data_IF_657703586417
#
_entry.id   IF_657703586417
#
_cell.length_a   1.000
_cell.length_b   1.000
_cell.length_c   1.000
_cell.angle_alpha   90.00
_cell.angle_beta   90.00
_cell.angle_gamma   90.00
#
_symmetry.space_group_name_H-M   'P 1'
#
loop_
_entity.id
_entity.type
_entity.pdbx_description
1 polymer ?
#
# COMPACT_ATOMS: atom_id res chain seq x y z
N UNK A 1 -8.02 24.24 11.22
CA UNK A 1 -9.87 23.52 10.78
C UNK A 1 -9.62 22.20 11.07
N UNK A 2 -10.86 22.15 11.08
CA UNK A 2 -11.11 20.25 11.50
C UNK A 2 -11.06 19.52 10.21
N UNK A 3 -10.97 18.42 10.35
CA UNK A 3 -10.87 17.44 9.43
C UNK A 3 -12.17 17.26 8.60
N UNK A 4 -13.46 16.85 9.25
CA UNK A 4 -14.79 17.29 8.64
C UNK A 4 -15.11 19.10 7.91
N UNK A 5 -14.32 19.75 8.06
CA UNK A 5 -14.57 21.45 7.68
C UNK A 5 -14.73 21.36 6.11
N UNK A 6 -16.26 21.53 6.12
CA UNK A 6 -16.71 21.46 4.39
C UNK A 6 -16.31 22.77 3.46
N UNK A 7 -15.68 22.82 2.50
CA UNK A 7 -14.71 23.74 1.39
C UNK A 7 -15.79 24.35 1.33
N UNK A 8 -15.34 25.69 0.36
CA UNK A 8 -15.74 25.77 -0.82
C UNK A 8 -15.37 25.72 -1.69
N UNK A 9 -13.75 26.24 -1.89
CA UNK A 9 -12.70 25.49 -2.65
C UNK A 9 -11.70 25.35 -2.52
N UNK A 10 -10.43 24.78 -3.15
CA UNK A 10 -9.14 24.72 -2.91
C UNK A 10 -8.40 25.59 -4.24
N UNK A 11 -7.24 25.86 -3.87
CA UNK A 11 -6.64 26.88 -5.00
C UNK A 11 -5.39 26.31 -4.61
N UNK A 12 -4.51 26.31 -5.41
CA UNK A 12 -3.33 26.05 -6.18
C UNK A 12 -2.85 27.60 -6.70
N UNK A 13 -2.40 27.78 -5.80
CA UNK A 13 -0.96 28.89 -5.83
C UNK A 13 0.03 28.97 -6.41
N UNK A 14 0.40 29.25 -8.11
CA UNK A 14 1.47 29.00 -8.19
C UNK A 14 2.47 29.73 -8.15
N UNK A 15 4.27 29.00 -8.43
CA UNK A 15 5.27 30.02 -8.24
C UNK A 15 5.40 30.49 -9.78
N UNK A 16 6.42 31.84 -10.42
CA UNK A 16 6.22 32.81 -11.57
C UNK A 16 6.74 31.25 -12.50
N UNK A 17 7.30 30.82 -12.58
CA UNK A 17 7.93 28.87 -12.92
C UNK A 17 6.52 28.42 -13.16
N UNK A 18 5.75 28.06 -12.80
CA UNK A 18 4.66 27.26 -12.46
C UNK A 18 4.83 25.65 -12.33
N UNK A 19 6.25 25.60 -11.84
CA UNK A 19 6.62 24.47 -11.42
C UNK A 19 6.14 23.93 -9.95
N UNK A 20 5.85 25.48 -9.18
CA UNK A 20 5.47 24.84 -7.92
C UNK A 20 4.40 25.73 -7.17
N UNK A 21 3.89 24.68 -6.17
CA UNK A 21 2.74 25.19 -5.85
C UNK A 21 2.20 25.17 -4.38
N UNK A 22 2.06 26.40 -3.74
CA UNK A 22 1.02 26.37 -2.65
C UNK A 22 -0.64 25.70 -2.27
N UNK A 23 -0.83 24.65 -2.09
CA UNK A 23 -2.65 24.35 -2.08
C UNK A 23 -2.74 25.15 -0.83
N UNK A 24 -3.91 26.14 -1.04
CA UNK A 24 -4.83 26.40 0.01
C UNK A 24 -6.27 25.78 0.10
N UNK A 25 -6.67 25.95 1.38
CA UNK A 25 -8.09 25.55 1.46
C UNK A 25 -9.11 26.77 1.64
N UNK A 26 -10.25 26.59 1.91
CA UNK A 26 -11.23 28.00 2.21
C UNK A 26 -12.13 27.25 2.06
N UNK A 27 -12.33 27.17 3.89
CA UNK A 27 -13.92 26.85 4.65
C UNK A 27 -15.21 27.98 3.23
N UNK A 28 -16.31 26.92 3.97
CA UNK A 28 -17.58 27.83 3.47
C UNK A 28 -17.86 28.44 4.53
N UNK A 29 -17.65 28.26 6.13
CA UNK A 29 -17.81 29.34 6.88
C UNK A 29 -16.98 30.57 7.27
N UNK A 30 -16.03 30.42 6.51
CA UNK A 30 -14.88 31.19 6.30
C UNK A 30 -13.24 30.59 7.13
N UNK A 31 -12.35 31.52 6.83
CA UNK A 31 -11.48 31.26 7.23
C UNK A 31 -10.21 30.55 5.86
N UNK A 32 -8.86 30.37 5.88
CA UNK A 32 -8.50 29.53 5.00
C UNK A 32 -7.06 29.04 5.72
N UNK A 33 -6.38 27.70 5.27
CA UNK A 33 -5.95 27.10 5.75
C UNK A 33 -4.69 26.70 4.86
N UNK A 34 -3.22 26.56 4.78
CA UNK A 34 -2.42 26.27 3.68
C UNK A 34 -2.25 24.56 3.81
N UNK A 35 -2.83 23.47 2.94
CA UNK A 35 -2.64 22.22 3.07
C UNK A 35 -0.86 21.45 2.69
N UNK A 36 -1.01 22.08 1.76
CA UNK A 36 0.64 21.69 1.32
C UNK A 36 1.59 22.33 0.36
N UNK A 37 2.76 22.20 0.34
CA UNK A 37 3.27 22.74 -0.61
C UNK A 37 4.09 21.78 -1.43
N UNK A 38 4.50 22.20 -2.79
CA UNK A 38 5.64 21.48 -3.11
C UNK A 38 5.47 21.69 -4.68
N UNK A 39 5.96 20.49 -5.96
CA UNK A 39 6.01 20.14 -7.13
C UNK A 39 4.48 20.22 -7.67
N UNK A 40 4.30 21.03 -8.42
CA UNK A 40 2.48 20.63 -9.35
C UNK A 40 2.86 19.93 -9.78
N UNK A 41 3.68 19.40 -10.66
CA UNK A 41 3.63 18.10 -11.74
C UNK A 41 2.59 17.08 -11.17
N UNK A 42 3.07 16.50 -9.73
CA UNK A 42 2.25 14.95 -9.31
C UNK A 42 1.29 15.47 -9.45
N UNK A 43 0.73 16.29 -8.89
CA UNK A 43 -0.96 16.99 -9.19
C UNK A 43 -1.27 17.14 -10.72
N UNK A 44 -0.61 17.49 -11.10
CA UNK A 44 -1.31 17.59 -13.24
C UNK A 44 -1.52 15.84 -13.49
N UNK A 45 -0.38 15.07 -13.28
CA UNK A 45 -0.35 13.72 -13.69
C UNK A 45 -2.15 12.87 -13.11
N UNK A 46 -2.14 13.77 -11.45
CA UNK A 46 -3.67 13.10 -11.46
C UNK A 46 -4.83 13.70 -11.49
N UNK A 47 -4.98 15.11 -11.57
CA UNK A 47 -6.05 15.96 -12.00
C UNK A 47 -6.32 16.49 -13.42
N UNK A 48 -7.36 15.94 -13.89
CA UNK A 48 -7.37 16.35 -15.13
C UNK A 48 -8.05 18.06 -15.45
N UNK A 49 -8.85 18.26 -14.40
CA UNK A 49 -9.40 19.82 -14.03
C UNK A 49 -8.12 20.76 -13.72
N UNK A 50 -7.14 20.31 -13.02
CA UNK A 50 -6.05 21.05 -13.14
C UNK A 50 -5.25 21.24 -14.79
N UNK A 51 -4.68 19.88 -15.10
CA UNK A 51 -4.40 19.86 -16.50
C UNK A 51 -5.00 20.84 -16.98
N UNK A 52 -6.51 21.13 -17.37
CA UNK A 52 -7.29 22.15 -18.16
C UNK A 52 -6.95 23.22 -17.71
N UNK A 53 -6.45 23.77 -16.44
CA UNK A 53 -6.56 25.37 -16.23
C UNK A 53 -5.15 25.64 -16.38
N UNK A 54 -4.28 24.33 -16.37
CA UNK A 54 -2.73 24.98 -16.49
C UNK A 54 -2.47 25.55 -18.01
N UNK A 55 -2.94 24.81 -18.83
CA UNK A 55 -3.19 24.52 -20.42
C UNK A 55 -3.63 26.23 -20.45
N UNK A 56 -4.26 26.81 -19.67
CA UNK A 56 -5.30 28.03 -20.27
C UNK A 56 -4.39 29.68 -19.67
N UNK A 57 -3.19 29.16 -19.14
CA UNK A 57 -2.18 29.93 -18.99
C UNK A 57 -2.55 30.68 -16.81
N UNK A 58 -1.81 31.19 -16.86
CA UNK A 58 -1.82 32.07 -15.09
C UNK A 58 -1.59 31.62 -13.89
N UNK A 59 -1.87 31.97 -13.12
CA UNK A 59 -0.84 31.52 -11.37
C UNK A 59 -1.50 31.07 -10.41
N UNK A 60 -3.00 30.31 -11.09
CA UNK A 60 -3.84 29.77 -10.07
C UNK A 60 -4.77 28.56 -10.88
N UNK A 61 -5.06 27.62 -9.98
CA UNK A 61 -5.40 26.29 -9.96
C UNK A 61 -6.62 26.31 -9.32
N UNK A 62 -7.92 26.17 -9.49
CA UNK A 62 -9.42 26.18 -8.49
C UNK A 62 -9.65 25.33 -8.86
N UNK A 63 -9.98 24.12 -7.49
CA UNK A 63 -11.07 22.93 -7.38
C UNK A 63 -11.93 23.64 -6.60
N UNK A 64 -13.59 23.85 -7.50
CA UNK A 64 -14.72 24.10 -7.00
C UNK A 64 -15.74 22.84 -7.04
N UNK A 65 -16.56 22.64 -6.22
CA UNK A 65 -17.49 21.44 -6.21
C UNK A 65 -18.40 22.29 -7.31
N UNK A 66 -19.19 21.15 -7.96
CA UNK A 66 -20.54 21.99 -8.75
C UNK A 66 -21.44 22.33 -7.87
N UNK A 67 -21.59 21.72 -6.61
CA UNK A 67 -22.77 22.33 -5.68
C UNK A 67 -22.15 23.11 -4.50
N UNK A 68 -22.71 23.47 -4.34
CA UNK A 68 -22.29 24.41 -3.19
C UNK A 68 -23.06 23.69 -1.56
N UNK A 69 -22.09 23.65 -0.60
CA UNK A 69 -21.94 22.76 0.59
C UNK A 69 -21.71 21.08 -0.11
N UNK A 70 -20.94 20.66 -0.77
CA UNK A 70 -20.86 19.32 -1.00
C UNK A 70 -20.56 18.52 -0.05
N UNK A 71 -21.29 17.56 0.33
CA UNK A 71 -20.64 16.81 1.74
C UNK A 71 -19.28 16.27 1.95
N UNK A 72 -19.22 15.54 0.50
CA UNK A 72 -17.77 15.11 0.24
C UNK A 72 -16.29 16.11 -0.04
N UNK A 73 -16.60 17.30 0.07
CA UNK A 73 -16.19 18.27 -0.22
C UNK A 73 -15.13 18.61 0.93
N UNK A 74 -14.33 17.80 2.19
CA UNK A 74 -13.74 18.69 2.86
C UNK A 74 -12.55 18.36 2.72
N UNK A 75 -12.11 18.99 4.40
CA UNK A 75 -10.25 19.40 4.35
C UNK A 75 -9.72 17.47 4.23
N UNK A 76 -10.52 16.85 5.15
CA UNK A 76 -9.77 15.30 5.72
C UNK A 76 -9.88 14.60 3.58
N UNK A 77 -11.05 14.89 2.95
CA UNK A 77 -11.00 14.72 1.39
C UNK A 77 -9.33 14.89 0.77
N UNK A 78 -9.37 16.27 0.66
CA UNK A 78 -8.36 16.73 0.04
C UNK A 78 -6.60 16.32 0.91
N UNK A 79 -6.71 15.91 2.09
CA UNK A 79 -5.94 15.63 2.83
C UNK A 79 -5.39 14.42 1.84
N UNK A 80 -6.40 13.68 2.24
CA UNK A 80 -6.39 12.03 1.59
C UNK A 80 -5.84 12.03 0.23
N UNK A 81 -6.04 12.74 -0.63
CA UNK A 81 -5.84 13.13 -1.97
C UNK A 81 -4.10 13.72 -1.87
N UNK A 82 -3.93 14.36 -1.33
CA UNK A 82 -2.46 14.92 -1.36
C UNK A 82 -1.80 13.64 -0.42
N UNK A 83 -2.42 12.91 -0.07
CA UNK A 83 -1.04 12.01 0.40
C UNK A 83 -1.39 10.52 -0.50
N UNK A 84 -2.09 10.53 -1.06
CA UNK A 84 -1.83 9.83 -2.81
C UNK A 84 -1.16 10.22 -3.58
N UNK A 85 -1.12 11.58 -3.63
CA UNK A 85 -0.31 12.38 -5.02
C UNK A 85 0.78 11.92 -4.79
N UNK A 86 1.12 11.92 -3.43
CA UNK A 86 2.80 11.48 -2.97
C UNK A 86 2.98 10.33 -2.71
N UNK A 87 1.96 9.13 -2.35
CA UNK A 87 2.54 7.52 -2.16
C UNK A 87 0.75 6.55 -2.54
N UNK A 88 0.99 6.66 -4.13
CA UNK A 88 -0.16 6.13 -4.40
C UNK A 88 0.04 4.82 -4.12
N UNK A 89 0.90 4.03 -4.03
CA UNK A 89 1.67 2.66 -3.53
C UNK A 89 0.62 2.56 -2.17
N UNK A 90 0.01 3.39 -1.13
CA UNK A 90 -0.30 3.29 -0.13
C UNK A 90 -1.61 2.52 -0.23
N UNK A 91 -2.49 2.84 -1.41
CA UNK A 91 -3.32 2.04 -1.54
C UNK A 91 -3.73 1.19 -2.30
N UNK A 92 -2.58 1.38 -3.51
CA UNK A 92 -2.43 0.40 -4.58
C UNK A 92 -1.88 -0.90 -4.34
N UNK A 93 -1.30 -0.79 -3.22
CA UNK A 93 -0.01 -1.91 -3.20
C UNK A 93 -1.16 -3.06 -2.62
N UNK A 94 -2.20 -2.59 -1.99
CA UNK A 94 -2.94 -4.10 -1.19
C UNK A 94 -3.63 -5.05 -2.36
N UNK A 95 -3.87 -4.07 -3.62
CA UNK A 95 -4.64 -4.71 -4.76
C UNK A 95 -3.77 -5.39 -5.67
N UNK A 96 -2.18 -5.06 -5.69
CA UNK A 96 -1.50 -5.42 -6.30
C UNK A 96 -0.83 -6.88 -5.71
N UNK A 97 -0.77 -7.00 -4.59
CA UNK A 97 -0.26 -8.14 -3.96
C UNK A 97 -1.73 -9.10 -3.89
N UNK A 98 -2.86 -8.77 -3.94
CA UNK A 98 -4.02 -9.91 -4.56
C UNK A 98 -3.78 -10.28 -5.61
N UNK A 99 -3.12 -9.61 -6.56
CA UNK A 99 -2.95 -9.92 -7.48
C UNK A 99 -2.08 -11.01 -7.82
N UNK A 100 -0.96 -11.17 -7.25
CA UNK A 100 0.22 -11.76 -6.84
C UNK A 100 0.29 -12.83 -6.29
N UNK A 101 -0.77 -12.90 -5.32
CA UNK A 101 -1.37 -14.26 -4.98
C UNK A 101 -2.00 -14.83 -5.45
N UNK A 102 -2.95 -14.47 -6.22
CA UNK A 102 -3.52 -15.41 -7.27
C UNK A 102 -2.77 -15.92 -8.57
N UNK A 103 -2.02 -15.34 -9.24
CA UNK A 103 -1.25 -15.93 -10.14
C UNK A 103 -0.52 -17.01 -9.35
N UNK A 104 0.09 -16.69 -7.84
CA UNK A 104 0.50 -17.86 -7.40
C UNK A 104 -0.39 -18.90 -7.34
N UNK A 105 -1.33 -19.06 -6.85
CA UNK A 105 -2.35 -19.56 -6.85
C UNK A 105 -3.21 -20.80 -7.70
N UNK A 106 -2.97 -19.66 -9.30
CA UNK A 106 -3.47 -20.65 -10.41
C UNK A 106 -1.78 -21.40 -10.67
N UNK A 107 -0.89 -20.86 -10.21
CA UNK A 107 0.57 -21.75 -10.80
C UNK A 107 0.65 -23.03 -9.68
N UNK A 108 0.33 -22.89 -8.72
CA UNK A 108 0.15 -24.08 -7.92
C UNK A 108 -1.11 -25.33 -8.23
N UNK A 109 -2.17 -24.58 -8.67
CA UNK A 109 -3.56 -25.63 -9.25
C UNK A 109 -3.02 -25.87 -10.65
N UNK A 110 -2.27 -25.59 -11.47
CA UNK A 110 -1.57 -25.88 -12.86
C UNK A 110 -0.74 -26.81 -12.88
N UNK A 111 0.34 -26.66 -11.41
CA UNK A 111 0.94 -27.86 -11.22
C UNK A 111 0.75 -29.25 -10.89
N UNK A 112 -0.58 -29.14 -10.02
CA UNK A 112 -1.22 -30.47 -9.27
C UNK A 112 -2.15 -30.70 -10.15
N UNK A 113 -2.84 -30.19 -11.66
CA UNK A 113 -3.53 -31.19 -12.67
C UNK A 113 -2.27 -31.87 -13.29
N UNK A 114 -1.40 -31.16 -13.94
CA UNK A 114 -0.30 -32.52 -14.21
C UNK A 114 0.19 -33.64 -13.85
N UNK A 115 -0.16 -33.50 -12.42
CA UNK A 115 0.28 -34.76 -11.49
C UNK A 115 -1.06 -36.03 -12.34
N UNK A 116 -2.43 -35.23 -12.19
CA UNK A 116 -3.30 -36.30 -12.15
C UNK A 116 -3.97 -37.25 -13.45
N UNK A 117 -3.23 -35.92 -14.59
CA UNK A 117 -3.19 -36.43 -16.26
C UNK A 117 -1.64 -37.84 -16.28
N UNK A 118 -0.37 -37.35 -15.66
CA UNK A 118 0.16 -38.33 -15.40
C UNK A 118 0.32 -39.98 -15.17
N UNK A 119 -0.83 -39.44 -13.74
CA UNK A 119 -0.94 -41.21 -13.33
C UNK A 119 -2.09 -41.84 -13.70
N UNK A 120 -2.75 -41.27 -14.89
CA UNK A 120 -4.11 -41.58 -15.31
C UNK A 120 -4.39 -42.99 -16.40
N UNK A 121 -3.10 -43.18 -16.62
CA UNK A 121 -3.03 -44.71 -17.33
C UNK A 121 -2.08 -45.52 -17.33
N UNK A 122 -3.00 -46.22 -16.13
CA UNK A 122 -2.44 -48.04 -15.87
C UNK A 122 -4.09 -48.40 -15.42
N UNK A 123 -4.64 -48.61 -16.07
CA UNK A 123 -5.58 -49.61 -15.79
C UNK A 123 -6.45 -50.23 -16.87
N UNK A 124 -5.77 -51.56 -17.30
CA UNK A 124 -6.75 -52.91 -17.39
C UNK A 124 -5.27 -53.68 -18.56
N UNK A 125 -5.00 -54.60 -17.76
CA UNK A 125 -5.19 -56.36 -17.77
C UNK A 125 -4.23 -57.31 -16.91
N UNK A 126 -4.89 -57.66 -16.30
CA UNK A 126 -4.95 -58.90 -15.46
C UNK A 126 -4.19 -60.02 -16.32
N UNK A 127 -2.72 -60.62 -15.83
CA UNK A 127 -2.50 -62.09 -16.45
C UNK A 127 -0.88 -62.39 -16.08
N UNK A 128 -0.97 -63.45 -15.01
CA UNK A 128 -0.02 -63.74 -14.91
C UNK A 128 1.62 -63.98 -14.90
N UNK A 129 2.52 -63.86 -13.87
CA UNK A 129 3.71 -64.91 -13.99
C UNK A 129 4.66 -64.88 -14.76
N UNK A 130 6.21 -64.11 -14.34
CA UNK A 130 7.37 -64.98 -14.29
C UNK A 130 8.31 -64.22 -13.89
N UNK A 131 9.61 -65.05 -13.33
CA UNK A 131 10.45 -64.77 -13.32
C UNK A 131 11.51 -63.89 -14.16
N UNK A 132 12.26 -62.87 -13.44
CA UNK A 132 13.89 -62.87 -14.05
C UNK A 132 13.81 -60.96 -13.88
N UNK A 133 14.79 -61.47 -12.82
CA UNK A 133 16.33 -60.17 -12.13
C UNK A 133 16.64 -59.55 -13.42
N UNK A 134 17.01 -58.48 -13.49
CA UNK A 134 17.57 -57.28 -14.36
C UNK A 134 18.00 -55.97 -13.82
N UNK A 135 19.14 -55.17 -13.57
CA UNK A 135 19.44 -54.22 -12.87
C UNK A 135 18.46 -52.64 -13.25
N UNK A 136 19.03 -51.96 -12.35
CA UNK A 136 18.51 -50.62 -12.39
C UNK A 136 19.17 -49.89 -13.61
N UNK A 137 18.42 -48.70 -14.00
CA UNK A 137 18.77 -47.77 -14.57
C UNK A 137 17.76 -46.71 -14.47
N UNK A 138 17.70 -45.61 -13.14
CA UNK A 138 17.31 -44.99 -12.59
C UNK A 138 17.42 -44.34 -13.52
N UNK A 139 16.35 -43.11 -14.44
CA UNK A 139 16.30 -41.76 -14.71
C UNK A 139 14.90 -40.71 -14.81
N UNK A 140 14.32 -41.33 -13.67
CA UNK A 140 12.94 -40.30 -13.91
C UNK A 140 13.06 -39.43 -12.52
N UNK A 141 14.24 -39.45 -11.61
CA UNK A 141 14.44 -38.52 -9.92
C UNK A 141 14.42 -36.77 -9.80
N UNK A 142 14.98 -36.41 -11.50
CA UNK A 142 15.98 -35.50 -10.95
C UNK A 142 14.46 -34.21 -11.42
N UNK A 143 13.59 -34.58 -12.00
CA UNK A 143 12.54 -33.66 -12.35
C UNK A 143 11.05 -33.46 -11.36
N UNK A 144 10.97 -34.66 -10.78
CA UNK A 144 9.89 -34.84 -9.43
C UNK A 144 10.05 -33.99 -8.16
N UNK A 145 11.47 -33.52 -7.75
CA UNK A 145 12.45 -33.22 -7.22
C UNK A 145 12.75 -31.72 -7.27
N UNK A 146 12.64 -31.80 -8.77
CA UNK A 146 12.56 -29.93 -8.78
C UNK A 146 11.72 -29.29 -8.79
N UNK A 147 10.35 -30.38 -9.19
CA UNK A 147 8.98 -30.26 -9.01
C UNK A 147 8.47 -29.67 -7.66
N UNK A 148 8.59 -30.78 -6.81
CA UNK A 148 8.46 -30.97 -5.31
C UNK A 148 8.71 -29.39 -4.45
N UNK A 149 10.37 -29.33 -5.10
CA UNK A 149 10.78 -28.09 -4.63
C UNK A 149 10.22 -26.65 -5.16
N UNK A 150 9.83 -26.70 -6.29
CA UNK A 150 9.27 -25.57 -6.71
C UNK A 150 7.64 -24.85 -6.11
N UNK A 151 6.85 -26.08 -5.99
CA UNK A 151 5.66 -25.90 -5.15
C UNK A 151 5.86 -25.45 -3.91
N UNK A 152 6.90 -25.99 -3.16
CA UNK A 152 7.12 -25.67 -1.73
C UNK A 152 7.79 -23.96 -1.52
N UNK A 153 8.52 -24.00 -2.70
CA UNK A 153 8.57 -22.33 -2.67
C UNK A 153 7.50 -21.40 -3.05
N UNK A 154 6.69 -21.96 -4.18
CA UNK A 154 5.11 -20.63 -4.20
C UNK A 154 4.73 -20.85 -2.89
N UNK A 155 4.28 -22.15 -2.19
CA UNK A 155 3.68 -22.11 -0.79
C UNK A 155 4.22 -21.15 0.18
N UNK A 156 5.57 -21.22 -0.01
CA UNK A 156 5.88 -20.10 1.16
C UNK A 156 6.14 -18.70 0.29
N UNK A 157 6.12 -18.62 -0.71
CA UNK A 157 6.06 -17.42 -0.88
C UNK A 157 4.61 -16.34 -1.12
N UNK A 158 3.32 -17.42 -1.30
CA UNK A 158 2.16 -17.22 -0.73
C UNK A 158 1.84 -16.54 0.19
N UNK A 159 2.40 -17.75 1.56
CA UNK A 159 2.44 -16.90 3.31
C UNK A 159 2.63 -15.79 3.27
N UNK A 160 3.93 -15.41 2.75
CA UNK A 160 4.67 -14.33 2.55
C UNK A 160 3.89 -13.49 1.74
N UNK A 161 3.19 -12.86 0.95
CA UNK A 161 2.79 -12.12 0.55
C UNK A 161 1.38 -11.62 0.62
N UNK A 162 0.61 -12.78 1.72
CA UNK A 162 -0.36 -12.71 2.70
C UNK A 162 -0.21 -11.93 3.68
N UNK A 163 1.00 -11.76 4.51
CA UNK A 163 1.35 -11.09 5.41
C UNK A 163 1.92 -9.43 5.12
N UNK A 164 2.44 -9.63 3.97
CA UNK A 164 2.35 -8.19 3.00
C UNK A 164 1.31 -7.19 2.59
N UNK A 165 0.08 -8.29 2.31
CA UNK A 165 -1.56 -7.66 2.09
C UNK A 165 -1.90 -6.75 2.72
N UNK A 166 -1.69 -7.76 4.72
CA UNK A 166 -2.34 -7.41 5.67
C UNK A 166 -1.36 -6.13 5.82
N UNK A 167 -0.16 -5.94 5.84
CA UNK A 167 0.54 -4.95 6.20
C UNK A 167 0.28 -3.43 5.16
N UNK A 168 0.17 -4.05 3.88
CA UNK A 168 -0.28 -3.04 3.17
C UNK A 168 -1.93 -2.47 3.53
N UNK A 169 -2.72 -3.54 3.73
CA UNK A 169 -3.81 -3.08 4.22
C UNK A 169 -3.79 -2.00 5.54
N UNK A 170 -3.02 -2.28 6.49
CA UNK A 170 -2.74 -1.34 7.65
C UNK A 170 -2.02 -0.42 7.34
N UNK A 171 -1.23 -0.07 6.49
CA UNK A 171 -0.75 1.04 5.97
C UNK A 171 -2.11 1.86 4.90
N UNK A 172 -3.04 1.33 4.32
CA UNK A 172 -3.98 2.55 3.66
C UNK A 172 -4.33 2.89 4.88
N UNK A 173 -5.03 2.30 5.90
CA UNK A 173 -5.71 2.66 6.99
C UNK A 173 -4.91 3.84 7.51
N UNK A 174 -3.92 3.42 8.08
CA UNK A 174 -2.84 5.03 8.58
C UNK A 174 -3.13 6.06 7.51
N UNK A 175 -2.97 5.89 6.36
CA UNK A 175 -2.29 6.93 5.32
C UNK A 175 -4.01 7.26 5.38
N UNK A 176 -5.31 6.89 6.04
CA UNK A 176 -6.45 7.25 5.73
C UNK A 176 -7.40 7.26 4.87
N UNK A 177 -7.01 5.95 4.39
CA UNK A 177 -8.08 5.32 3.11
C UNK A 177 -8.98 4.51 4.23
N UNK A 178 -9.82 4.59 4.80
CA UNK A 178 -10.43 4.20 5.71
C UNK A 178 -12.05 4.34 4.84
N UNK A 179 -12.99 3.72 5.11
CA UNK A 179 -13.89 2.99 3.67
C UNK A 179 -15.00 4.36 4.20
N UNK A 180 -15.13 5.12 5.52
CA UNK A 180 -16.19 5.64 5.51
C UNK A 180 -15.99 6.81 4.44
N UNK A 181 -14.28 6.92 4.33
CA UNK A 181 -14.20 8.28 3.58
C UNK A 181 -14.24 7.68 1.81
N UNK A 182 -13.79 6.83 1.89
CA UNK A 182 -13.82 6.08 0.10
C UNK A 182 -14.60 6.62 -0.74
N UNK A 183 -16.09 6.75 -0.21
CA UNK A 183 -17.22 7.42 -1.13
C UNK A 183 -17.36 9.31 -1.50
N UNK A 184 -16.42 9.58 -0.03
CA UNK A 184 -15.86 11.13 -0.94
C UNK A 184 -14.30 11.42 -1.52
N UNK A 185 -13.78 10.27 -1.93
CA UNK A 185 -12.67 9.89 -2.40
C UNK A 185 -13.31 9.81 -4.35
N UNK A 186 -14.19 9.05 -3.83
CA UNK A 186 -14.54 8.58 -5.67
C UNK A 186 -15.23 9.56 -5.94
N UNK A 187 -16.31 10.25 -5.15
CA UNK A 187 -17.23 12.16 -5.67
C UNK A 187 -15.98 12.61 -6.13
N UNK A 188 -14.84 13.07 -4.96
CA UNK A 188 -13.87 13.95 -5.25
C UNK A 188 -12.82 13.57 -7.04
N UNK A 189 -12.90 12.37 -7.16
CA UNK A 189 -12.30 11.66 -8.18
C UNK A 189 -13.21 12.00 -9.50
N UNK A 190 -14.34 11.61 -9.18
CA UNK A 190 -15.35 11.70 -10.62
C UNK A 190 -15.63 13.08 -11.00
N UNK A 191 -15.38 14.64 -9.83
CA UNK A 191 -15.68 15.42 -10.12
C UNK A 191 -14.27 16.34 -10.65
N UNK A 192 -13.31 16.48 -10.04
CA UNK A 192 -12.03 16.75 -11.17
C UNK A 192 -11.09 15.75 -12.03
N UNK A 193 -11.51 15.02 -11.94
CA UNK A 193 -11.22 14.01 -13.74
C UNK A 193 -9.80 13.35 -12.68
N UNK A 194 -9.75 12.71 -11.61
CA UNK A 194 -8.80 11.94 -10.88
C UNK A 194 -8.98 10.58 -11.09
N UNK A 195 -8.71 9.92 -12.33
CA UNK A 195 -9.33 8.64 -12.65
C UNK A 195 -8.31 7.26 -11.89
N UNK A 196 -6.97 7.80 -11.36
CA UNK A 196 -6.06 7.20 -10.78
C UNK A 196 -6.80 6.68 -9.64
N UNK A 197 -6.73 7.99 -8.98
CA UNK A 197 -7.41 7.30 -7.82
C UNK A 197 -8.71 6.81 -7.21
N UNK A 198 -9.75 7.29 -8.85
CA UNK A 198 -11.12 6.68 -8.54
C UNK A 198 -10.81 5.37 -8.28
N UNK A 199 -9.77 4.44 -9.50
CA UNK A 199 -10.12 3.21 -9.57
C UNK A 199 -9.13 2.56 -8.34
N UNK A 200 -8.40 2.80 -8.03
CA UNK A 200 -7.75 2.70 -6.88
C UNK A 200 -8.29 2.60 -5.37
N UNK A 201 -9.25 3.29 -5.01
CA UNK A 201 -10.47 3.22 -4.50
C UNK A 201 -11.57 1.81 -4.48
N UNK A 202 -12.12 2.23 -5.79
CA UNK A 202 -12.87 1.42 -6.25
C UNK A 202 -12.31 -0.48 -6.02
N UNK A 203 -10.71 -0.64 -6.45
CA UNK A 203 -10.45 -1.84 -6.27
C UNK A 203 -10.03 -2.02 -4.83
N UNK A 204 -10.09 -1.18 -4.12
CA UNK A 204 -9.65 -1.35 -2.81
C UNK A 204 -10.71 -1.68 -2.02
N UNK A 205 -12.22 -1.06 -2.12
CA UNK A 205 -12.81 -1.71 -1.68
C UNK A 205 -13.59 -2.91 -2.02
N UNK A 206 -13.59 -3.18 -3.26
CA UNK A 206 -14.00 -4.18 -3.96
C UNK A 206 -13.56 -5.82 -3.22
N UNK A 207 -11.54 -5.57 -3.29
CA UNK A 207 -10.90 -6.59 -2.90
C UNK A 207 -11.00 -6.62 -1.10
N UNK A 208 -11.53 -5.72 -0.71
CA UNK A 208 -12.16 -5.14 0.92
C UNK A 208 -13.45 -6.40 1.29
N UNK A 209 -14.48 -6.01 0.16
CA UNK A 209 -15.73 -6.91 0.45
C UNK A 209 -15.31 -8.63 -0.01
N UNK A 210 -14.31 -8.59 -0.86
CA UNK A 210 -14.23 -10.22 -1.55
C UNK A 210 -13.40 -10.77 0.06
N UNK A 211 -12.95 -10.15 0.41
CA UNK A 211 -11.82 -10.81 1.66
C UNK A 211 -12.43 -11.04 2.90
N UNK A 212 -13.38 -9.86 2.95
CA UNK A 212 -14.59 -10.06 4.09
C UNK A 212 -15.71 -11.00 4.05
N UNK A 213 -15.92 -11.63 3.03
CA UNK A 213 -16.92 -13.09 2.80
C UNK A 213 -16.14 -13.92 3.02
N UNK A 214 -14.35 -13.89 2.97
CA UNK A 214 -13.29 -14.97 3.41
C UNK A 214 -13.04 -14.72 5.07
N UNK A 215 -13.39 -14.89 6.61
CA UNK A 215 -13.89 -14.67 7.68
C UNK A 215 -12.38 -15.14 7.92
N UNK A 216 -11.87 -15.71 7.95
CA UNK A 216 -10.28 -16.05 8.19
C UNK A 216 -9.52 -15.12 7.69
N UNK A 217 -9.62 -14.39 6.74
CA UNK A 217 -8.73 -12.61 6.86
C UNK A 217 -8.59 -12.06 7.69
N UNK A 218 -9.81 -11.64 8.43
CA UNK A 218 -9.92 -10.34 9.14
C UNK A 218 -9.27 -10.95 10.85
N UNK A 219 -9.39 -12.09 10.87
CA UNK A 219 -8.56 -12.76 12.04
C UNK A 219 -6.78 -12.95 11.95
N UNK A 220 -6.79 -13.22 11.32
CA UNK A 220 -5.05 -13.04 10.62
C UNK A 220 -5.07 -11.41 10.78
N UNK A 221 -5.77 -10.54 9.88
CA UNK A 221 -5.64 -9.54 10.25
C UNK A 221 -5.12 -8.60 11.92
N UNK A 222 -6.53 -9.04 12.65
CA UNK A 222 -6.65 -8.78 13.87
C UNK A 222 -5.18 -9.53 14.87
N UNK A 223 -4.95 -10.70 14.11
CA UNK A 223 -3.82 -11.02 14.83
C UNK A 223 -2.50 -10.75 15.01
N UNK A 224 -2.31 -10.23 13.43
CA UNK A 224 -0.81 -9.45 13.31
C UNK A 224 -1.01 -7.87 14.22
N UNK A 225 -2.24 -7.35 13.92
CA UNK A 225 -2.32 -5.91 15.04
C UNK A 225 -1.99 -6.24 16.37
N UNK A 226 -2.49 -7.58 17.01
CA UNK A 226 -2.06 -7.76 18.35
C UNK A 226 -0.70 -7.98 18.69
N UNK A 227 -0.42 -9.04 17.76
CA UNK A 227 1.17 -8.73 17.91
C UNK A 227 2.09 -7.63 17.39
N UNK A 228 1.45 -6.69 16.89
CA UNK A 228 2.19 -5.72 16.68
C UNK A 228 2.64 -4.52 17.82
N UNK A 229 2.18 -4.77 19.16
CA UNK A 229 2.53 -4.12 20.03
C UNK A 229 3.73 -4.83 21.15
N UNK A 230 4.82 -4.57 20.38
CA UNK A 230 5.66 -5.15 21.75
C UNK A 230 5.33 -3.50 22.53
N UNK A 231 4.71 -3.31 23.58
CA UNK A 231 5.09 -2.43 24.36
C UNK A 231 6.34 -2.52 25.41
N UNK A 232 7.36 -1.47 24.42
CA UNK A 232 8.46 -1.41 25.36
C UNK A 232 8.40 -1.11 26.41
N UNK A 233 8.35 -1.31 27.33
CA UNK A 233 8.71 -0.83 28.89
C UNK A 233 9.96 0.17 28.62
N UNK A 234 9.74 1.82 28.63
CA UNK A 234 11.12 2.29 28.40
C UNK A 234 11.69 2.15 29.93
N UNK A 235 12.69 1.16 29.37
CA UNK A 235 13.65 0.81 30.43
C UNK A 235 14.99 1.92 30.99
N UNK A 236 14.46 3.10 31.51
CA UNK A 236 15.05 4.23 32.28
C UNK A 236 16.34 3.68 32.69
N UNK A 237 17.37 4.04 33.30
CA UNK A 237 18.80 4.29 33.52
C UNK A 237 19.81 2.96 33.33
N UNK A 238 20.88 3.86 33.00
CA UNK A 238 22.12 3.80 33.09
C UNK A 238 22.65 4.59 33.08
N UNK A 239 23.21 5.55 34.09
CA UNK A 239 24.17 6.71 34.29
C UNK A 239 25.57 6.57 34.29
N UNK A 240 26.11 6.49 33.26
CA UNK A 240 27.62 6.53 33.14
C UNK A 240 28.12 7.38 34.42
N UNK A 241 28.27 7.06 35.25
CA UNK A 241 29.22 8.53 36.33
C UNK A 241 31.12 6.97 35.80
N UNK A 242 31.41 8.30 35.51
CA UNK A 242 32.78 8.08 34.92
C UNK A 242 33.45 8.98 36.62
N UNK A 243 34.09 8.11 37.55
CA UNK A 243 34.80 8.54 38.34
C UNK A 243 36.28 8.67 37.57
N UNK A 244 36.96 9.74 38.35
CA UNK A 244 38.42 9.73 37.83
C UNK A 244 39.34 9.15 37.99
N UNK A 245 40.44 9.40 37.62
CA UNK A 245 42.20 9.44 38.62
C UNK A 245 42.82 10.86 37.87
N UNK A 246 43.41 11.50 38.56
CA UNK A 246 44.21 12.42 38.35
C UNK A 246 45.67 12.05 38.17
N UNK A 247 46.22 12.52 36.91
CA UNK A 247 47.86 12.99 37.67
C UNK A 247 48.21 14.32 37.16
N UNK A 248 49.00 14.81 37.89
CA UNK A 248 49.37 16.06 37.67
C UNK A 248 50.58 16.91 36.70
N UNK A 249 50.60 18.19 36.81
CA UNK A 249 51.74 19.08 36.44
C UNK A 249 51.81 19.36 35.09
N UNK A 250 51.92 21.14 34.56
CA UNK A 250 52.51 22.25 35.12
C UNK A 250 51.79 23.26 33.96
N UNK A 251 52.45 24.47 35.07
CA UNK A 251 52.70 25.54 34.16
C UNK A 251 52.48 25.93 33.12
N UNK A 252 51.79 27.19 32.47
CA UNK A 252 52.29 29.03 32.93
C UNK A 252 51.63 29.10 31.97
N UNK A 253 51.30 30.93 32.26
CA UNK A 253 51.23 31.95 31.68
C UNK A 253 50.45 32.23 30.46
N UNK A 254 49.80 33.26 29.67
CA UNK A 254 49.78 34.43 29.91
C UNK A 254 48.55 34.54 29.37
N UNK A 255 47.98 35.51 29.53
CA UNK A 255 46.78 37.26 29.05
C UNK A 255 47.52 37.29 27.63
N UNK A 256 45.98 38.09 26.55
CA UNK A 256 45.14 38.49 26.91
C UNK A 256 43.84 38.56 26.22
#
# INVERSE_FOLDING_TARGET
MDSRTRLDHALFQLTPTRTRCELVIFAATGGSEKLASGLLEPFLVHLKSAKDQISKGGYSIILRPPSSGASWFTKATLQRFVKFVTTPEALERFVTIEREILQIENSIQSNELTEAEADGNHNKSIALKSYSESNVTIDAVPEENSKIRLQRVLETRKVVLCKEQAMAYARALVAGFELDYIDDLISFSDTFGASRLREACINFINLYKQKNEDRLWMEEIAAMQACAHPELPYLGTSGIILAGEDNAQSESHDKC
#
